data_IF_162907334411
#
_entry.id   IF_162907334411
#
_cell.length_a   1.000
_cell.length_b   1.000
_cell.length_c   1.000
_cell.angle_alpha   90.00
_cell.angle_beta   90.00
_cell.angle_gamma   90.00
#
_symmetry.space_group_name_H-M   'P 1'
#
loop_
_entity.id
_entity.type
_entity.pdbx_description
1 polymer ?
#
# COMPACT_ATOMS: atom_id res chain seq x y z
N UNK A 1 -0.03 2.79 39.71
CA UNK A 1 0.25 3.84 39.15
C UNK A 1 -0.01 4.14 37.89
N UNK A 2 -0.95 4.39 37.29
CA UNK A 2 -1.33 4.78 35.72
C UNK A 2 -0.96 5.82 35.39
N UNK A 3 -0.45 5.80 34.18
CA UNK A 3 0.38 6.89 33.72
C UNK A 3 -0.35 7.34 32.61
N UNK A 4 -0.50 9.05 32.58
CA UNK A 4 -1.46 10.11 31.61
C UNK A 4 -0.22 10.54 31.16
N UNK A 5 -0.62 10.41 29.73
CA UNK A 5 -0.15 11.20 28.07
C UNK A 5 -0.76 12.68 28.45
N UNK A 6 -0.13 13.42 27.35
CA UNK A 6 -0.39 14.93 27.34
C UNK A 6 -1.72 15.20 26.79
N UNK A 7 -2.23 14.06 26.59
CA UNK A 7 -3.76 14.54 26.28
C UNK A 7 -4.76 14.77 27.37
N UNK A 8 -4.07 13.55 28.57
CA UNK A 8 -5.04 13.75 30.07
C UNK A 8 -5.81 12.05 30.02
N UNK A 9 -5.10 11.31 28.83
CA UNK A 9 -5.70 10.29 28.50
C UNK A 9 -4.92 9.28 29.29
N UNK A 10 -5.48 8.53 29.99
CA UNK A 10 -4.91 6.94 30.26
C UNK A 10 -4.06 6.15 29.32
N UNK A 11 -2.83 5.94 29.80
CA UNK A 11 -1.90 5.08 29.38
C UNK A 11 -2.30 3.31 29.39
N UNK A 12 -2.66 2.78 28.34
CA UNK A 12 -2.32 0.97 28.74
C UNK A 12 -1.85 0.31 27.80
N UNK A 13 -1.64 -1.11 28.34
CA UNK A 13 -0.81 -1.88 27.41
C UNK A 13 -1.63 -2.64 26.40
N UNK A 14 -1.03 -3.10 25.10
CA UNK A 14 -2.16 -3.72 24.55
C UNK A 14 -2.76 -5.36 24.83
N UNK A 15 -2.37 -6.24 26.12
CA UNK A 15 -2.64 -6.76 26.58
C UNK A 15 -4.17 -6.23 27.65
N UNK A 16 -3.79 -5.22 28.16
CA UNK A 16 -5.05 -4.46 29.46
C UNK A 16 -6.00 -4.22 27.99
N UNK A 17 -6.09 -4.08 26.81
CA UNK A 17 -6.56 -2.99 25.99
C UNK A 17 -7.32 -4.70 25.20
N UNK A 18 -6.61 -5.54 25.40
CA UNK A 18 -7.42 -6.61 24.26
C UNK A 18 -8.38 -7.30 25.29
N UNK A 19 -7.84 -7.14 26.29
CA UNK A 19 -8.64 -7.87 27.85
C UNK A 19 -9.75 -7.20 28.18
N UNK A 20 -9.83 -5.68 28.26
CA UNK A 20 -11.24 -5.03 28.29
C UNK A 20 -12.30 -4.83 26.89
N UNK A 21 -11.52 -5.24 25.66
CA UNK A 21 -12.20 -5.57 24.77
C UNK A 21 -12.94 -6.11 24.50
N UNK A 22 -12.47 -7.57 24.93
CA UNK A 22 -13.00 -9.40 24.99
C UNK A 22 -14.27 -9.28 26.48
N UNK A 23 -14.24 -8.61 27.54
CA UNK A 23 -14.60 -7.87 28.47
C UNK A 23 -15.78 -7.02 28.09
N UNK A 24 -15.84 -6.58 26.82
CA UNK A 24 -17.21 -5.52 26.51
C UNK A 24 -17.22 -4.00 26.71
N UNK A 25 -15.98 -4.06 27.69
CA UNK A 25 -15.62 -2.58 28.58
C UNK A 25 -15.01 -1.26 26.96
N UNK A 26 -16.17 -0.20 27.74
CA UNK A 26 -15.24 0.69 26.13
C UNK A 26 -13.99 1.35 26.30
N UNK A 27 -13.21 1.14 26.08
CA UNK A 27 -11.99 1.51 24.97
C UNK A 27 -11.42 2.41 24.18
N UNK A 28 -12.65 3.43 23.78
CA UNK A 28 -12.81 4.11 22.73
C UNK A 28 -11.85 5.29 23.64
N UNK A 29 -12.25 5.55 24.56
CA UNK A 29 -11.21 6.30 25.59
C UNK A 29 -9.59 6.27 25.26
N UNK A 30 -9.26 5.29 24.88
CA UNK A 30 -7.72 4.90 24.78
C UNK A 30 -7.37 5.10 23.74
N UNK A 31 -8.53 5.24 22.58
CA UNK A 31 -7.83 6.11 21.07
C UNK A 31 -7.65 6.81 20.80
N UNK A 32 -6.63 7.62 19.49
CA UNK A 32 -6.97 8.76 19.02
C UNK A 32 -7.99 9.07 18.23
N UNK A 33 -9.16 9.43 18.07
CA UNK A 33 -10.22 9.36 17.22
C UNK A 33 -10.14 10.51 16.49
N UNK A 34 -9.37 12.02 16.60
CA UNK A 34 -9.10 12.78 16.17
C UNK A 34 -7.88 12.65 15.10
N UNK A 35 -6.99 11.75 14.88
CA UNK A 35 -5.90 11.66 14.37
C UNK A 35 -6.19 9.83 13.85
N UNK A 36 -7.61 9.35 13.29
CA UNK A 36 -7.30 7.73 13.08
C UNK A 36 -6.41 7.56 11.73
N UNK A 37 -5.36 6.44 12.16
CA UNK A 37 -4.52 6.61 10.87
C UNK A 37 -5.22 5.17 10.37
N UNK A 38 -5.92 5.53 9.28
CA UNK A 38 -6.31 4.07 8.86
C UNK A 38 -5.51 3.71 7.43
N UNK A 39 -5.05 2.65 8.28
CA UNK A 39 -3.96 1.83 6.47
C UNK A 39 -4.26 1.72 5.41
N UNK A 40 -5.84 1.40 5.37
CA UNK A 40 -6.11 1.17 4.05
C UNK A 40 -7.34 1.75 3.52
N UNK A 41 -5.99 2.67 2.97
CA UNK A 41 -6.65 3.25 1.83
C UNK A 41 -6.37 2.35 0.83
N UNK A 42 -7.28 2.41 -0.26
CA UNK A 42 -7.18 1.26 -1.42
C UNK A 42 -6.08 1.93 -2.04
N UNK A 43 -5.54 1.30 -2.93
CA UNK A 43 -4.38 1.78 -3.58
C UNK A 43 -4.70 3.04 -4.32
N UNK A 44 -4.01 4.37 -4.38
CA UNK A 44 -4.63 5.40 -4.78
C UNK A 44 -3.76 4.94 -6.41
N UNK A 45 -4.81 3.97 -7.18
CA UNK A 45 -4.44 3.82 -8.80
C UNK A 45 -4.46 5.55 -9.41
N UNK A 46 -2.99 5.84 -10.07
CA UNK A 46 -3.25 7.15 -10.71
C UNK A 46 -3.22 6.82 -12.03
N UNK A 47 -4.40 7.79 -12.58
CA UNK A 47 -3.93 7.42 -13.83
C UNK A 47 -2.70 8.74 -14.63
N UNK A 48 -2.53 8.20 -15.45
CA UNK A 48 -1.50 8.59 -16.30
C UNK A 48 -1.58 8.45 -17.66
N UNK A 49 -1.75 9.66 -17.88
CA UNK A 49 -2.08 9.25 -19.97
C UNK A 49 -0.52 9.73 -20.96
N UNK A 50 -0.30 9.10 -21.70
CA UNK A 50 1.46 9.23 -22.40
C UNK A 50 0.58 9.08 -23.55
N UNK A 51 1.87 9.18 -24.11
CA UNK A 51 1.80 9.41 -26.22
C UNK A 51 2.33 8.21 -26.17
N UNK A 52 2.25 7.56 -27.45
CA UNK A 52 2.93 6.25 -28.14
C UNK A 52 3.11 6.30 -29.22
N UNK A 53 4.48 6.33 -29.92
CA UNK A 53 4.08 6.04 -31.74
C UNK A 53 2.99 4.81 -32.10
N UNK A 54 2.56 4.97 -32.99
CA UNK A 54 1.48 3.94 -33.76
C UNK A 54 2.04 2.24 -34.09
N UNK A 55 3.62 2.37 -34.56
CA UNK A 55 4.28 0.94 -34.12
C UNK A 55 4.47 0.25 -32.89
N UNK A 56 4.67 1.09 -31.64
CA UNK A 56 4.48 0.50 -30.23
C UNK A 56 2.96 0.32 -29.79
N UNK A 57 2.22 0.77 -29.98
CA UNK A 57 0.50 0.38 -29.96
C UNK A 57 0.35 -0.87 -30.66
N UNK A 58 0.42 -1.13 -31.76
CA UNK A 58 0.26 -2.29 -32.46
C UNK A 58 0.95 -3.69 -32.16
N UNK A 59 2.22 -3.04 -31.48
CA UNK A 59 3.22 -4.26 -31.08
C UNK A 59 2.52 -4.88 -29.51
N UNK A 60 1.73 -3.82 -28.45
CA UNK A 60 1.16 -4.34 -27.02
C UNK A 60 0.10 -4.85 -27.48
N UNK A 61 -0.55 -4.26 -28.25
CA UNK A 61 -2.07 -4.86 -28.80
C UNK A 61 -1.95 -6.50 -29.76
N UNK A 62 -1.40 -6.80 -30.67
CA UNK A 62 -0.71 -8.21 -30.41
C UNK A 62 -0.23 -9.09 -29.51
N UNK A 63 0.77 -8.74 -28.76
CA UNK A 63 1.09 -9.39 -27.27
C UNK A 63 -0.52 -8.95 -26.47
N UNK A 64 -1.39 -8.07 -26.25
CA UNK A 64 -2.58 -8.05 -25.62
C UNK A 64 -3.34 -9.24 -25.96
N UNK A 65 -3.17 -9.87 -27.74
CA UNK A 65 -3.87 -10.41 -28.12
C UNK A 65 -3.50 -12.20 -27.78
N UNK A 66 -2.52 -12.10 -28.27
CA UNK A 66 -2.05 -13.35 -28.04
C UNK A 66 -1.92 -13.83 -26.21
N UNK A 67 -1.68 -12.88 -25.17
CA UNK A 67 -2.14 -13.46 -24.09
C UNK A 67 -3.44 -13.08 -23.47
N UNK A 68 -4.32 -12.67 -24.58
CA UNK A 68 -5.85 -12.83 -24.32
C UNK A 68 -6.34 -12.24 -23.16
N UNK A 69 -5.98 -10.72 -22.68
CA UNK A 69 -5.41 -9.80 -21.95
C UNK A 69 -5.82 -8.66 -22.36
N UNK A 70 -6.17 -7.81 -21.38
CA UNK A 70 -6.03 -6.07 -21.91
C UNK A 70 -4.42 -5.29 -22.02
N UNK A 71 -4.68 -4.78 -23.33
CA UNK A 71 -2.94 -3.79 -23.21
C UNK A 71 -2.82 -3.18 -22.21
N UNK A 72 -3.60 -2.52 -21.26
CA UNK A 72 -3.23 -1.94 -20.72
C UNK A 72 -2.76 -2.92 -19.04
N UNK A 73 -2.93 -4.16 -19.09
CA UNK A 73 -2.43 -5.48 -17.96
C UNK A 73 -1.15 -5.78 -19.03
N UNK A 74 -0.96 -5.30 -20.20
CA UNK A 74 0.42 -5.99 -20.41
C UNK A 74 1.39 -4.63 -20.58
N UNK A 75 1.08 -3.52 -20.61
CA UNK A 75 1.35 -2.45 -20.05
C UNK A 75 1.96 -2.42 -18.57
N UNK A 76 1.09 -2.81 -17.61
CA UNK A 76 1.26 -2.50 -16.29
C UNK A 76 1.98 -3.57 -15.91
N UNK A 77 1.92 -5.12 -16.53
CA UNK A 77 3.06 -6.27 -16.17
C UNK A 77 4.60 -5.55 -16.59
N UNK A 78 5.02 -5.72 -17.85
CA UNK A 78 5.98 -4.83 -18.13
C UNK A 78 6.85 -3.73 -17.26
N UNK A 79 6.08 -2.72 -17.12
CA UNK A 79 6.13 -1.57 -16.28
C UNK A 79 6.39 -2.25 -14.83
N UNK A 80 5.63 -3.10 -14.04
CA UNK A 80 5.95 -3.42 -12.45
C UNK A 80 7.61 -4.45 -12.89
N UNK A 81 7.62 -5.58 -13.99
CA UNK A 81 9.03 -6.08 -14.44
C UNK A 81 10.10 -5.41 -14.58
N UNK A 82 10.10 -4.37 -15.14
CA UNK A 82 11.08 -3.18 -15.54
C UNK A 82 11.76 -2.63 -14.08
N UNK A 83 11.11 -2.12 -12.89
CA UNK A 83 11.27 -1.78 -11.98
C UNK A 83 11.40 -2.62 -10.82
N UNK A 84 10.67 -3.52 -10.99
CA UNK A 84 11.47 -4.84 -9.84
C UNK A 84 13.07 -5.30 -10.17
N UNK A 85 13.04 -5.07 -11.68
CA UNK A 85 14.70 -5.77 -11.98
C UNK A 85 15.55 -5.03 -11.53
N UNK A 86 15.26 -3.58 -12.00
CA UNK A 86 15.76 -2.03 -11.61
C UNK A 86 16.10 -2.00 -10.00
N UNK A 87 15.51 -2.29 -9.22
CA UNK A 87 15.65 -2.16 -7.97
C UNK A 87 15.89 -3.30 -7.54
N UNK A 88 16.53 -4.56 -7.66
CA UNK A 88 16.92 -5.52 -7.70
C UNK A 88 18.18 -5.33 -8.08
N UNK A 89 18.56 -4.94 -8.78
CA UNK A 89 20.30 -4.36 -9.17
C UNK A 89 20.67 -3.24 -8.23
N UNK A 90 19.96 -2.18 -8.02
CA UNK A 90 20.65 -1.41 -6.52
C UNK A 90 21.02 -2.28 -5.34
N UNK A 91 20.09 -2.82 -4.88
CA UNK A 91 19.86 -3.79 -3.57
C UNK A 91 21.95 -4.37 -4.05
N UNK A 92 21.66 -4.99 -4.80
CA UNK A 92 23.37 -5.96 -5.42
C UNK A 92 24.17 -5.25 -4.89
N UNK A 93 24.20 -3.93 -5.46
CA UNK A 93 25.06 -2.83 -5.55
C UNK A 93 25.70 -2.21 -4.43
N UNK A 94 24.81 -2.13 -3.24
CA UNK A 94 24.95 -1.71 -2.11
C UNK A 94 25.64 -2.58 -0.73
N UNK A 95 25.66 -3.52 -1.19
CA UNK A 95 26.22 -5.05 -0.29
C UNK A 95 28.17 -5.72 -0.17
N UNK A 96 28.45 -4.33 -1.42
CA UNK A 96 29.60 -4.64 -2.16
C UNK A 96 30.95 -3.68 -1.84
#
# INVERSE_FOLDING_TARGET
>A
MSKVNESGKSVITGEQLDEMFDNGEDVLDYFDMDHAVVEHHPPLEKRVTFTMPAWMVSELDKEASELAISRNAVVNTWIAERLRRDRRRVDSTSEA
#
